data_IF_806593826537
#
_entry.id   IF_806593826537
#
_cell.length_a   1.000
_cell.length_b   1.000
_cell.length_c   1.000
_cell.angle_alpha   90.00
_cell.angle_beta   90.00
_cell.angle_gamma   90.00
#
_symmetry.space_group_name_H-M   'P 1'
#
loop_
_entity.id
_entity.type
_entity.pdbx_description
1 polymer ?
#
# COMPACT_ATOMS: atom_id res chain seq x y z
N UNK A 1 28.72 -6.89 7.63
CA UNK A 1 28.00 -5.33 7.32
C UNK A 1 26.67 -5.77 7.34
N UNK A 2 25.66 -4.62 8.01
CA UNK A 2 24.62 -4.56 7.84
C UNK A 2 23.63 -3.62 6.46
N UNK A 3 23.07 -3.80 6.11
CA UNK A 3 22.32 -3.24 5.01
C UNK A 3 20.85 -2.55 5.63
N UNK A 4 20.91 -1.33 5.21
CA UNK A 4 19.74 -0.45 5.78
C UNK A 4 19.07 0.22 4.82
N UNK A 5 17.96 0.58 4.79
CA UNK A 5 16.70 -0.03 6.19
C UNK A 5 16.60 -1.51 6.11
N UNK A 6 16.67 -2.55 5.06
CA UNK A 6 16.28 -4.07 5.00
C UNK A 6 16.96 -4.57 6.37
N UNK A 7 18.17 -3.97 6.60
CA UNK A 7 18.77 -4.78 8.34
C UNK A 7 19.21 -6.21 7.78
N UNK A 8 19.45 -6.53 6.62
CA UNK A 8 20.10 -7.55 6.46
C UNK A 8 21.07 -7.81 6.34
N UNK A 9 22.41 -8.63 7.18
CA UNK A 9 23.08 -8.77 7.23
C UNK A 9 24.53 -9.44 6.12
N UNK A 10 25.72 -9.16 6.23
CA UNK A 10 26.26 -10.21 5.32
C UNK A 10 28.00 -9.99 5.99
N UNK A 11 28.76 -10.35 4.99
CA UNK A 11 30.47 -9.95 4.98
C UNK A 11 30.96 -9.89 3.86
N UNK A 12 31.56 -9.02 3.75
CA UNK A 12 32.79 -8.55 2.90
C UNK A 12 33.23 -9.50 2.34
N UNK A 13 33.59 -9.50 1.34
CA UNK A 13 34.32 -10.65 1.00
C UNK A 13 35.57 -9.79 0.19
N UNK A 14 35.58 -8.60 -0.70
CA UNK A 14 36.51 -7.67 -0.92
C UNK A 14 36.50 -6.45 -1.02
N UNK A 15 37.58 -5.45 -0.93
CA UNK A 15 37.36 -4.03 -0.93
C UNK A 15 37.99 -3.92 -2.83
N UNK A 16 37.48 -3.32 -3.71
CA UNK A 16 37.66 -3.35 -5.04
C UNK A 16 37.99 -1.49 -5.24
N UNK A 17 39.07 -1.23 -5.99
CA UNK A 17 39.11 0.29 -6.92
C UNK A 17 39.39 -0.31 -8.19
N UNK A 18 39.76 0.60 -9.11
CA UNK A 18 39.95 0.48 -10.59
C UNK A 18 41.53 0.16 -10.23
N UNK A 19 42.39 0.13 -9.47
CA UNK A 19 43.53 -0.29 -9.43
C UNK A 19 43.91 -1.49 -8.74
N UNK A 20 42.73 -2.03 -8.24
CA UNK A 20 42.52 -3.13 -7.40
C UNK A 20 42.04 -3.78 -6.61
N UNK A 21 42.65 -4.98 -5.56
CA UNK A 21 41.93 -5.35 -4.53
C UNK A 21 42.67 -4.66 -3.09
N UNK A 22 42.38 -3.78 -2.46
CA UNK A 22 42.42 -3.47 -1.37
C UNK A 22 42.32 -3.90 0.14
N UNK A 23 42.95 -4.18 1.22
CA UNK A 23 42.96 -4.36 2.03
C UNK A 23 42.31 -3.35 3.20
N UNK A 24 42.29 -2.14 2.76
CA UNK A 24 41.24 -1.28 3.84
C UNK A 24 41.09 0.05 2.53
N UNK A 25 39.80 0.64 2.96
CA UNK A 25 39.67 1.90 2.29
C UNK A 25 38.88 3.08 3.41
N UNK A 26 39.67 4.29 2.82
CA UNK A 26 38.97 5.48 4.44
C UNK A 26 38.38 6.47 3.20
N UNK A 27 37.51 7.20 3.57
CA UNK A 27 36.86 8.74 3.08
C UNK A 27 38.12 9.22 2.54
N UNK A 28 37.59 10.06 1.68
CA UNK A 28 36.67 9.92 1.01
C UNK A 28 36.52 9.03 -0.52
N UNK A 29 37.28 7.49 -0.30
CA UNK A 29 37.73 6.88 -1.77
C UNK A 29 36.02 5.94 -2.05
N UNK A 30 36.42 6.50 -3.16
CA UNK A 30 35.04 5.39 -4.19
C UNK A 30 35.42 4.14 -4.05
N UNK A 31 35.19 2.87 -3.78
CA UNK A 31 35.05 1.60 -3.60
C UNK A 31 33.91 0.54 -3.85
N UNK A 32 34.29 -0.34 -4.53
CA UNK A 32 33.50 -1.46 -4.83
C UNK A 32 33.18 -2.64 -3.94
N UNK A 33 32.18 -2.92 -3.50
CA UNK A 33 32.38 -4.16 -2.22
C UNK A 33 31.81 -5.34 -3.02
N UNK A 34 32.68 -6.43 -2.55
CA UNK A 34 32.23 -7.76 -3.34
C UNK A 34 31.67 -8.52 -1.64
N UNK A 35 30.36 -9.07 -1.77
CA UNK A 35 29.96 -9.25 -0.43
C UNK A 35 29.90 -11.17 -0.82
N UNK A 36 29.68 -12.16 0.46
CA UNK A 36 29.87 -13.48 0.48
C UNK A 36 28.14 -13.44 -0.05
N UNK A 37 27.29 -13.04 0.22
CA UNK A 37 25.67 -13.47 0.29
C UNK A 37 25.29 -12.59 -1.04
N UNK A 38 24.26 -13.14 -1.90
CA UNK A 38 23.12 -12.54 -2.73
C UNK A 38 22.23 -11.34 -1.74
N UNK A 39 22.58 -10.43 -1.58
CA UNK A 39 21.46 -9.76 -1.05
C UNK A 39 21.42 -8.43 -2.15
N UNK A 40 19.88 -8.33 -2.04
CA UNK A 40 19.68 -7.31 -2.60
C UNK A 40 20.03 -5.48 -2.23
N UNK A 41 20.95 -5.05 -2.66
CA UNK A 41 21.40 -3.50 -2.46
C UNK A 41 20.63 -2.02 -3.92
N UNK A 42 20.37 -1.54 -3.46
CA UNK A 42 19.70 -0.32 -4.00
C UNK A 42 20.62 1.12 -4.02
N UNK A 43 20.58 1.90 -4.87
CA UNK A 43 20.78 3.36 -4.60
C UNK A 43 20.20 3.87 -3.12
N UNK A 44 20.81 4.46 -2.27
CA UNK A 44 20.10 5.05 -1.11
C UNK A 44 20.15 4.21 0.05
N UNK A 45 20.44 2.86 0.13
CA UNK A 45 21.14 1.64 0.90
C UNK A 45 22.02 2.43 1.90
N UNK A 46 22.40 2.03 2.84
CA UNK A 46 23.87 2.43 3.60
C UNK A 46 23.85 0.97 4.22
N UNK A 47 25.39 0.62 4.22
CA UNK A 47 26.08 -0.62 4.28
C UNK A 47 26.70 0.17 5.82
N UNK A 48 26.37 -0.36 6.59
CA UNK A 48 27.07 -0.22 8.26
C UNK A 48 27.49 -1.54 9.01
N UNK A 49 28.49 -1.17 10.35
CA UNK A 49 28.67 -2.07 11.05
C UNK A 49 27.63 -2.43 11.52
N UNK A 50 27.45 -3.52 12.65
CA UNK A 50 26.15 -4.21 13.34
C UNK A 50 25.97 -3.19 14.30
N UNK A 51 27.22 -3.13 14.55
CA UNK A 51 27.17 -2.16 16.57
C UNK A 51 27.19 -0.90 16.30
N UNK A 52 27.13 0.12 14.95
CA UNK A 52 26.83 0.89 14.99
C UNK A 52 26.27 2.17 14.18
N UNK A 53 24.89 1.70 14.43
CA UNK A 53 23.60 1.68 13.75
C UNK A 53 23.39 3.51 14.03
N UNK A 54 23.31 3.83 12.67
CA UNK A 54 22.50 5.14 12.79
C UNK A 54 20.86 5.31 13.16
N UNK A 55 20.10 6.29 13.67
CA UNK A 55 18.54 6.24 13.47
C UNK A 55 18.13 5.97 12.29
N UNK A 56 17.07 5.29 12.26
CA UNK A 56 16.24 5.38 11.02
C UNK A 56 14.77 5.53 11.22
N UNK A 57 14.00 6.55 10.67
CA UNK A 57 13.12 7.27 11.28
C UNK A 57 12.53 7.46 9.75
N UNK A 58 11.20 8.03 9.67
CA UNK A 58 10.30 9.04 8.59
C UNK A 58 10.43 10.25 9.34
N UNK A 59 10.51 10.57 10.86
CA UNK A 59 10.17 11.76 11.28
C UNK A 59 11.45 12.01 12.31
N UNK A 60 12.00 13.78 11.22
CA UNK A 60 12.83 14.13 12.49
C UNK A 60 12.66 15.46 12.51
N UNK A 61 13.32 16.07 13.58
CA UNK A 61 13.33 17.82 13.57
C UNK A 61 14.57 17.92 12.97
N UNK A 62 14.82 19.46 12.53
CA UNK A 62 15.75 20.03 11.51
C UNK A 62 15.95 21.33 12.09
N UNK A 63 17.19 22.19 11.65
CA UNK A 63 16.98 23.26 11.06
C UNK A 63 16.80 23.41 9.71
N UNK A 64 16.42 24.27 9.26
CA UNK A 64 16.06 24.14 7.56
C UNK A 64 16.97 25.81 7.39
N UNK A 65 17.30 25.68 6.26
CA UNK A 65 17.98 27.27 5.50
C UNK A 65 16.95 27.25 4.58
N UNK A 66 15.84 28.37 4.82
CA UNK A 66 15.20 28.51 3.05
C UNK A 66 15.87 29.06 1.99
N UNK A 67 16.14 29.04 0.97
CA UNK A 67 16.57 29.69 -0.09
C UNK A 67 15.42 30.05 -0.98
N UNK A 68 14.18 29.57 -1.03
CA UNK A 68 13.17 29.11 -2.33
C UNK A 68 12.63 30.82 -2.04
N UNK A 69 12.10 31.56 -3.17
CA UNK A 69 11.49 32.23 -3.36
C UNK A 69 9.92 32.73 -2.52
N UNK A 70 9.23 31.38 -3.07
CA UNK A 70 8.34 31.56 -2.33
C UNK A 70 8.25 30.69 -0.79
N UNK A 71 7.53 31.70 0.15
CA UNK A 71 7.82 30.70 1.42
C UNK A 71 7.74 29.39 1.96
N UNK A 72 8.08 28.74 2.58
CA UNK A 72 7.55 27.51 3.18
C UNK A 72 7.08 27.26 3.91
N UNK A 73 5.63 26.57 4.10
CA UNK A 73 4.70 26.99 4.90
C UNK A 73 4.40 24.72 5.20
N UNK A 74 4.06 24.62 6.10
CA UNK A 74 3.62 23.76 6.35
C UNK A 74 2.50 22.38 5.46
N UNK A 75 2.65 21.21 5.45
CA UNK A 75 1.95 20.27 4.18
C UNK A 75 2.40 20.57 2.65
N UNK A 76 3.40 21.52 2.31
CA UNK A 76 3.64 21.89 1.09
C UNK A 76 4.56 20.38 0.97
N UNK A 77 4.05 19.69 -0.19
CA UNK A 77 5.47 18.85 -0.42
C UNK A 77 6.64 18.77 -1.85
N UNK A 78 8.07 18.52 -1.34
CA UNK A 78 9.19 18.33 -1.77
C UNK A 78 9.80 17.19 -2.30
N UNK A 79 11.18 16.98 -2.32
CA UNK A 79 12.32 16.13 -2.31
C UNK A 79 12.77 16.65 -1.67
N UNK A 80 13.49 15.83 -0.39
CA UNK A 80 14.60 15.04 0.71
C UNK A 80 15.30 14.80 -0.07
N UNK A 81 16.74 14.97 -0.14
CA UNK A 81 17.64 14.45 -0.78
C UNK A 81 18.58 14.25 0.32
N UNK A 82 19.26 13.20 1.37
CA UNK A 82 20.20 13.23 2.41
C UNK A 82 21.17 11.67 1.38
N UNK A 83 22.51 12.34 1.48
CA UNK A 83 23.83 11.64 1.09
C UNK A 83 23.22 11.13 -0.73
N UNK A 84 22.58 9.70 -0.71
CA UNK A 84 22.33 9.31 -2.38
C UNK A 84 20.70 8.73 -2.32
N UNK A 85 20.18 8.82 -0.78
CA UNK A 85 18.75 8.90 -0.99
C UNK A 85 18.20 9.98 -1.46
N UNK A 86 16.88 9.64 -1.73
CA UNK A 86 15.90 11.00 -2.32
C UNK A 86 14.91 10.48 -2.11
N UNK A 87 13.75 10.83 -1.14
CA UNK A 87 12.64 10.55 -0.92
C UNK A 87 11.68 11.57 -0.92
N UNK A 88 10.34 11.77 -1.15
CA UNK A 88 9.51 12.33 -1.08
C UNK A 88 9.09 12.74 0.32
N UNK A 89 8.72 13.95 1.02
CA UNK A 89 7.98 14.55 2.10
C UNK A 89 7.61 15.55 2.16
N UNK A 90 7.26 16.44 3.42
CA UNK A 90 6.94 17.27 3.63
C UNK A 90 7.40 17.97 4.80
N UNK A 91 7.03 19.24 5.13
CA UNK A 91 7.69 20.27 6.24
C UNK A 91 6.13 19.93 6.86
N UNK A 92 6.01 19.19 8.31
CA UNK A 92 4.79 19.10 8.77
C UNK A 92 4.67 19.96 9.92
N UNK A 93 5.56 20.68 10.31
CA UNK A 93 5.47 21.58 11.51
C UNK A 93 6.54 22.58 10.99
N UNK A 94 6.49 23.71 11.48
CA UNK A 94 7.29 24.49 11.85
C UNK A 94 7.18 25.04 13.19
N UNK A 95 8.03 24.94 13.60
CA UNK A 95 8.32 25.46 15.19
C UNK A 95 8.58 26.89 15.52
N UNK A 96 9.66 27.36 14.94
CA UNK A 96 9.72 28.60 15.05
C UNK A 96 11.16 29.17 14.22
N UNK A 97 11.23 30.48 13.44
CA UNK A 97 12.59 31.00 12.99
C UNK A 97 13.24 31.68 13.64
N UNK A 98 14.65 31.45 13.73
CA UNK A 98 15.83 32.30 14.23
C UNK A 98 16.24 33.51 13.59
N UNK A 99 16.25 34.95 14.54
CA UNK A 99 17.05 35.66 13.99
C UNK A 99 18.30 35.53 13.90
N UNK A 100 18.63 35.49 12.91
CA UNK A 100 20.53 35.47 12.39
C UNK A 100 21.65 36.61 13.52
N UNK A 101 20.65 37.65 13.43
CA UNK A 101 21.77 39.01 14.30
C UNK A 101 21.66 39.03 16.02
N UNK A 102 20.14 38.75 16.21
CA UNK A 102 20.00 38.56 17.77
C UNK A 102 19.93 36.99 18.31
N UNK A 103 19.55 35.76 17.80
CA UNK A 103 19.56 34.63 17.80
C UNK A 103 18.33 34.40 18.64
N UNK A 104 17.63 35.35 18.89
CA UNK A 104 15.91 35.35 19.33
C UNK A 104 15.16 34.65 18.74
N UNK A 105 14.54 33.77 19.15
CA UNK A 105 13.29 32.47 18.37
C UNK A 105 11.76 33.27 18.42
N UNK A 106 11.57 33.10 17.35
CA UNK A 106 10.22 33.67 17.34
C UNK A 106 9.21 32.88 16.51
N UNK A 107 8.09 32.89 17.02
CA UNK A 107 7.45 31.79 16.58
C UNK A 107 6.42 32.48 14.73
N UNK A 108 6.28 30.98 14.02
CA UNK A 108 6.13 31.68 13.02
C UNK A 108 5.54 29.76 12.37
N UNK A 109 4.75 30.59 11.42
CA UNK A 109 3.84 29.29 10.31
C UNK A 109 4.30 29.17 9.34
N UNK A 110 5.68 30.10 8.57
CA UNK A 110 6.45 30.33 7.26
C UNK A 110 7.41 30.33 7.88
N UNK A 111 8.65 30.18 6.69
CA UNK A 111 10.21 30.65 6.34
C UNK A 111 9.90 31.33 5.10
N UNK A 112 10.24 32.79 5.15
CA UNK A 112 10.81 33.24 3.63
C UNK A 112 11.98 33.10 3.73
N UNK A 113 12.41 34.12 1.99
CA UNK A 113 13.85 33.54 1.85
C UNK A 113 14.89 34.33 2.61
N UNK A 114 15.81 33.44 2.68
CA UNK A 114 16.85 33.65 4.04
C UNK A 114 16.74 33.26 5.23
N UNK A 115 15.30 33.02 5.70
CA UNK A 115 15.01 32.43 6.89
C UNK A 115 15.33 31.65 7.41
N UNK A 116 15.81 31.14 8.78
CA UNK A 116 16.45 29.82 9.52
C UNK A 116 15.40 29.50 10.43
N UNK A 117 14.87 28.15 10.30
CA UNK A 117 13.77 27.69 11.52
C UNK A 117 13.95 26.05 11.86
N UNK A 118 13.39 26.15 12.92
CA UNK A 118 13.31 24.56 13.23
C UNK A 118 12.06 23.83 12.99
N UNK A 119 12.37 23.00 12.30
CA UNK A 119 11.01 22.14 11.42
C UNK A 119 10.74 20.99 11.82
N UNK A 120 9.81 20.63 11.69
CA UNK A 120 9.40 18.51 11.57
C UNK A 120 9.29 17.72 10.17
N UNK A 121 10.29 17.55 9.54
CA UNK A 121 10.08 16.99 8.69
C UNK A 121 9.66 15.25 9.00
N UNK A 122 8.59 15.04 7.61
CA UNK A 122 8.22 13.72 7.20
C UNK A 122 8.37 13.51 6.14
N UNK A 123 8.91 12.14 6.10
CA UNK A 123 9.30 11.82 4.56
C UNK A 123 8.93 10.49 4.55
N UNK A 124 8.07 10.39 2.92
CA UNK A 124 7.60 9.29 2.61
C UNK A 124 8.36 7.57 2.72
N UNK A 125 9.87 7.67 3.09
CA UNK A 125 10.28 6.45 3.05
C UNK A 125 11.15 6.81 4.13
N UNK A 126 11.51 5.83 5.15
CA UNK A 126 12.40 5.58 6.29
C UNK A 126 13.80 6.35 5.43
N UNK A 127 14.36 6.98 6.42
CA UNK A 127 16.14 7.53 6.12
C UNK A 127 16.60 7.26 7.20
N UNK A 128 17.89 6.68 7.07
CA UNK A 128 18.97 6.50 7.86
C UNK A 128 19.84 7.27 7.93
N UNK A 129 19.87 7.99 9.42
CA UNK A 129 20.90 9.32 9.84
C UNK A 129 21.21 9.34 11.20
N UNK A 130 22.19 10.44 11.16
CA UNK A 130 22.59 10.90 12.35
C UNK A 130 22.11 12.31 12.65
N UNK A 131 22.82 12.61 13.86
CA UNK A 131 22.09 13.73 13.96
C UNK A 131 23.76 14.56 13.35
N UNK A 132 23.44 15.92 12.95
CA UNK A 132 24.55 16.77 12.32
C UNK A 132 25.19 17.12 12.96
N UNK A 133 25.58 16.98 14.06
CA UNK A 133 26.12 17.21 15.28
C UNK A 133 27.35 15.81 15.72
N UNK A 134 26.85 14.93 15.31
CA UNK A 134 27.54 13.52 15.53
C UNK A 134 28.03 13.13 13.99
N UNK A 135 27.64 13.46 12.74
CA UNK A 135 27.89 13.04 11.17
C UNK A 135 27.44 13.96 10.63
N UNK A 136 28.13 14.94 9.97
CA UNK A 136 27.60 16.21 8.88
C UNK A 136 27.13 15.69 7.23
N UNK A 137 27.73 14.52 7.19
CA UNK A 137 27.49 13.75 6.30
C UNK A 137 26.12 13.04 6.12
N UNK A 138 25.83 12.42 6.85
CA UNK A 138 24.71 11.70 7.01
C UNK A 138 23.65 12.47 8.16
N UNK A 139 23.75 13.61 8.76
CA UNK A 139 22.86 14.66 9.61
C UNK A 139 22.42 16.11 8.54
N UNK A 140 23.27 16.15 7.39
CA UNK A 140 22.17 16.79 6.48
C UNK A 140 21.57 16.61 5.32
N UNK A 141 20.70 17.33 4.77
CA UNK A 141 19.86 16.94 3.71
C UNK A 141 19.62 18.42 2.82
N UNK A 142 18.83 18.00 1.74
CA UNK A 142 18.94 19.10 0.67
C UNK A 142 17.52 19.40 0.59
N UNK A 143 16.58 20.65 0.08
CA UNK A 143 15.08 20.38 0.51
C UNK A 143 14.89 21.05 -1.20
N UNK A 144 14.39 20.27 -2.43
CA UNK A 144 14.25 20.06 -3.48
C UNK A 144 12.75 20.20 -3.68
N UNK A 145 12.39 21.89 -4.61
CA UNK A 145 10.86 21.53 -5.20
C UNK A 145 10.31 20.54 -6.15
N UNK A 146 9.56 19.68 -6.45
CA UNK A 146 8.92 19.05 -6.65
C UNK A 146 8.71 19.12 -8.20
N UNK A 147 8.49 20.22 -8.44
CA UNK A 147 8.39 21.03 -9.93
C UNK A 147 9.14 21.49 -11.15
N UNK A 148 10.25 22.15 -10.30
CA UNK A 148 11.32 23.25 -11.22
C UNK A 148 12.83 21.87 -10.58
N UNK A 149 12.87 21.37 -10.02
CA UNK A 149 13.42 20.42 -9.34
C UNK A 149 14.84 21.20 -9.04
N UNK A 150 14.53 22.61 -8.45
CA UNK A 150 15.89 23.37 -8.06
C UNK A 150 15.69 23.33 -6.58
N UNK A 151 16.94 23.56 -5.64
CA UNK A 151 17.33 23.35 -4.62
C UNK A 151 16.59 24.51 -3.85
N UNK A 152 15.69 24.21 -3.26
CA UNK A 152 14.70 25.12 -2.21
C UNK A 152 15.12 25.80 -0.41
N UNK A 153 16.59 24.81 -0.21
CA UNK A 153 16.65 24.51 0.98
C UNK A 153 17.30 23.81 1.33
N UNK A 154 18.45 23.74 2.72
CA UNK A 154 19.34 22.93 3.53
C UNK A 154 18.83 22.92 4.28
N UNK A 155 18.86 21.55 5.27
CA UNK A 155 19.07 21.37 6.70
C UNK A 155 19.74 20.61 7.30
N UNK A 156 19.75 20.25 8.62
CA UNK A 156 20.70 19.89 9.42
C UNK A 156 19.93 18.91 10.58
N UNK A 157 20.20 17.97 10.47
CA UNK A 157 19.22 17.02 11.56
C UNK A 157 19.54 17.04 13.11
N UNK A 158 18.50 17.77 13.49
CA UNK A 158 19.20 17.70 15.05
C UNK A 158 18.47 16.57 16.17
N UNK A 159 17.60 15.85 15.97
CA UNK A 159 17.25 15.04 16.38
C UNK A 159 16.23 14.14 16.36
N UNK A 160 15.94 12.86 16.47
CA UNK A 160 14.63 12.39 16.22
C UNK A 160 13.14 12.74 16.42
N UNK A 161 11.91 13.43 15.77
CA UNK A 161 10.98 13.81 16.58
C UNK A 161 10.54 13.11 17.26
N UNK A 162 10.18 13.96 18.76
CA UNK A 162 9.95 13.81 19.60
C UNK A 162 8.46 13.04 19.78
N UNK A 163 7.47 13.20 19.10
CA UNK A 163 5.67 12.98 18.92
C UNK A 163 5.84 12.22 17.61
N UNK A 164 6.78 11.42 16.70
CA UNK A 164 6.35 10.90 16.36
C UNK A 164 6.39 9.41 16.56
N UNK A 165 5.82 8.44 16.64
CA UNK A 165 5.55 7.29 16.38
C UNK A 165 6.98 6.63 15.86
N UNK A 166 7.66 5.36 16.67
CA UNK A 166 8.82 5.07 15.89
C UNK A 166 8.30 4.50 14.57
N UNK A 167 8.85 5.00 13.47
CA UNK A 167 8.87 4.67 11.97
C UNK A 167 9.03 3.08 12.41
N UNK A 168 7.50 2.36 11.23
CA UNK A 168 7.78 0.39 11.49
C UNK A 168 9.07 0.32 10.66
N UNK A 169 10.10 -0.52 11.29
CA UNK A 169 11.11 -1.15 10.90
C UNK A 169 10.25 -1.78 9.50
N UNK A 170 10.66 -1.63 8.44
CA UNK A 170 10.46 -2.68 7.26
C UNK A 170 11.56 -3.72 7.18
N UNK A 171 10.69 -4.76 7.75
CA UNK A 171 11.78 -5.93 8.17
C UNK A 171 11.12 -6.96 8.89
N UNK A 172 10.20 -6.69 9.99
CA UNK A 172 9.26 -7.67 10.74
C UNK A 172 7.81 -7.39 10.53
N UNK A 173 7.50 -6.34 9.86
CA UNK A 173 5.45 -6.59 9.90
C UNK A 173 5.10 -5.84 8.68
N UNK A 174 5.18 -6.85 7.47
CA UNK A 174 4.55 -7.15 6.32
C UNK A 174 2.71 -7.46 7.36
N UNK A 175 3.09 -7.51 8.57
CA UNK A 175 1.96 -8.15 9.19
C UNK A 175 1.05 -6.98 9.94
N UNK A 176 1.49 -5.94 10.56
CA UNK A 176 0.98 -4.91 11.26
C UNK A 176 0.89 -3.30 11.30
N UNK A 177 0.56 -3.32 10.11
CA UNK A 177 -0.55 -1.38 9.78
C UNK A 177 -1.12 -1.57 11.01
N UNK A 178 -1.10 -0.54 12.22
CA UNK A 178 -2.42 -0.17 12.72
C UNK A 178 -3.52 0.28 11.88
N UNK A 179 -4.23 -0.41 11.67
CA UNK A 179 -5.75 -0.32 10.15
C UNK A 179 -6.12 0.80 10.74
N UNK A 180 -6.15 1.76 12.17
CA UNK A 180 -6.94 2.89 12.11
C UNK A 180 -6.60 4.00 12.21
N UNK A 181 -4.87 4.44 11.42
CA UNK A 181 -4.60 5.71 10.64
C UNK A 181 -5.14 5.91 8.99
N UNK A 182 -5.25 5.04 8.46
CA UNK A 182 -5.68 4.71 6.96
C UNK A 182 -7.11 4.87 7.00
N UNK A 183 -7.99 4.65 7.73
CA UNK A 183 -9.22 4.49 7.86
C UNK A 183 -9.86 5.51 8.43
N UNK A 184 -9.41 6.58 9.31
CA UNK A 184 -9.13 8.10 9.59
C UNK A 184 -9.22 8.52 9.26
N UNK A 185 -8.29 8.43 8.27
CA UNK A 185 -8.12 9.69 6.85
C UNK A 185 -9.59 9.62 5.43
N UNK A 186 -9.62 8.04 5.52
CA UNK A 186 -10.69 8.15 4.66
C UNK A 186 -12.50 8.48 4.57
N UNK A 187 -12.24 8.58 6.63
CA UNK A 187 -13.54 8.57 7.10
C UNK A 187 -14.23 7.05 7.22
N UNK A 188 -13.40 6.16 6.40
CA UNK A 188 -14.40 4.86 6.66
C UNK A 188 -13.72 3.43 7.07
N UNK A 189 -13.77 2.36 7.17
CA UNK A 189 -13.42 1.15 7.55
C UNK A 189 -12.98 0.18 6.22
N UNK A 190 -11.88 -0.12 6.07
CA UNK A 190 -12.01 -0.83 5.00
C UNK A 190 -12.47 -2.33 4.82
N UNK A 191 -13.15 -2.96 3.84
CA UNK A 191 -13.77 -3.76 3.98
C UNK A 191 -13.73 -4.74 2.51
N UNK A 192 -13.80 -6.13 2.47
CA UNK A 192 -14.19 -6.91 0.94
C UNK A 192 -15.22 -7.43 1.17
N UNK A 193 -16.11 -7.19 -0.31
CA UNK A 193 -17.26 -7.30 -0.20
C UNK A 193 -17.23 -8.32 -1.41
N UNK A 194 -16.87 -9.92 -0.85
CA UNK A 194 -16.88 -10.73 -1.52
C UNK A 194 -18.35 -11.38 -1.91
N UNK A 195 -18.45 -11.59 -3.48
CA UNK A 195 -19.85 -11.18 -3.90
C UNK A 195 -19.61 -12.94 -4.33
N UNK A 196 -20.31 -14.29 -4.07
CA UNK A 196 -20.03 -15.25 -4.83
C UNK A 196 -21.50 -15.30 -5.41
N UNK A 197 -21.44 -16.75 -6.30
CA UNK A 197 -22.70 -17.09 -6.66
C UNK A 197 -22.09 -18.01 -8.39
N UNK A 198 -23.31 -18.75 -8.94
CA UNK A 198 -23.24 -19.23 -10.09
C UNK A 198 -23.04 -18.41 -11.66
N UNK A 199 -22.11 -18.59 -12.46
CA UNK A 199 -22.69 -17.71 -13.47
C UNK A 199 -23.50 -17.07 -13.81
N UNK A 200 -24.26 -15.74 -14.32
CA UNK A 200 -25.33 -15.39 -14.79
C UNK A 200 -26.26 -15.41 -13.61
N UNK A 201 -25.77 -15.46 -12.49
CA UNK A 201 -26.66 -14.70 -10.98
C UNK A 201 -27.03 -13.46 -10.79
N UNK A 202 -25.83 -12.76 -11.75
CA UNK A 202 -26.38 -10.98 -11.38
C UNK A 202 -24.92 -10.44 -10.72
N UNK A 203 -23.89 -11.32 -10.25
CA UNK A 203 -22.61 -10.85 -9.08
C UNK A 203 -22.08 -9.65 -9.43
N UNK A 204 -21.60 -9.28 -11.23
CA UNK A 204 -20.94 -8.37 -11.56
C UNK A 204 -22.03 -6.85 -12.08
N UNK A 205 -23.33 -6.89 -12.23
CA UNK A 205 -24.05 -6.02 -12.23
C UNK A 205 -24.56 -5.26 -10.81
N UNK A 206 -24.60 -6.50 -10.12
CA UNK A 206 -25.01 -5.96 -8.57
C UNK A 206 -23.57 -5.24 -7.70
N UNK A 207 -22.14 -5.65 -8.08
CA UNK A 207 -21.48 -5.04 -7.85
C UNK A 207 -20.93 -3.48 -8.27
N UNK A 208 -21.11 -3.44 -9.52
CA UNK A 208 -21.03 -1.90 -10.43
C UNK A 208 -22.14 -1.12 -10.00
N UNK A 209 -23.62 -1.55 -9.76
CA UNK A 209 -24.34 -0.80 -9.25
C UNK A 209 -24.18 -0.47 -7.60
N UNK A 210 -23.77 -0.92 -6.62
CA UNK A 210 -22.90 -0.94 -5.65
C UNK A 210 -21.72 -0.20 -5.39
N UNK A 211 -20.51 -0.39 -6.68
CA UNK A 211 -19.68 0.54 -6.81
C UNK A 211 -20.54 2.01 -6.78
N UNK A 212 -21.06 2.14 -7.70
CA UNK A 212 -21.56 3.64 -8.27
C UNK A 212 -22.28 4.30 -6.63
N UNK A 213 -23.32 3.15 -5.69
CA UNK A 213 -23.69 4.07 -4.76
C UNK A 213 -22.53 3.70 -3.42
N UNK A 214 -22.13 3.49 -3.77
CA UNK A 214 -21.14 3.70 -2.92
C UNK A 214 -19.67 4.89 -3.14
N UNK A 215 -19.58 5.08 -4.16
CA UNK A 215 -19.16 6.21 -4.73
C UNK A 215 -19.75 7.60 -4.87
N UNK A 216 -21.06 7.62 -4.84
CA UNK A 216 -22.38 8.83 -5.00
C UNK A 216 -22.05 8.68 -3.25
N UNK A 217 -21.84 8.28 -2.29
CA UNK A 217 -21.54 8.34 -0.88
C UNK A 217 -20.44 8.82 -0.11
N UNK A 218 -19.53 8.94 -1.53
CA UNK A 218 -18.00 9.53 -0.86
C UNK A 218 -17.07 8.06 -0.16
N UNK A 219 -17.63 7.63 -0.50
CA UNK A 219 -16.56 5.98 -0.20
C UNK A 219 -15.63 6.01 -0.84
N UNK A 220 -14.43 5.64 -0.93
CA UNK A 220 -13.25 5.18 -1.86
C UNK A 220 -13.52 3.50 -1.69
N UNK A 221 -13.83 3.29 -2.77
CA UNK A 221 -14.20 1.83 -3.60
C UNK A 221 -13.69 1.24 -4.95
N UNK A 222 -13.02 0.19 -4.31
CA UNK A 222 -12.40 -0.58 -5.69
C UNK A 222 -12.95 -1.67 -6.28
N UNK A 223 -13.26 -1.85 -7.40
CA UNK A 223 -13.90 -3.46 -8.06
C UNK A 223 -13.01 -4.28 -8.42
N UNK A 224 -12.62 -5.58 -8.03
CA UNK A 224 -11.88 -6.63 -8.52
C UNK A 224 -12.86 -7.75 -9.47
N UNK A 225 -13.34 -7.07 -10.58
CA UNK A 225 -13.75 -7.94 -11.69
C UNK A 225 -12.54 -9.17 -11.80
N UNK A 226 -13.91 -10.61 -12.09
CA UNK A 226 -12.83 -11.34 -12.04
C UNK A 226 -12.25 -11.93 -13.94
N UNK A 227 -13.50 -11.17 -14.53
CA UNK A 227 -12.80 -10.95 -15.68
C UNK A 227 -11.66 -10.61 -16.49
N UNK A 228 -11.27 -8.76 -15.74
CA UNK A 228 -10.26 -8.44 -15.98
C UNK A 228 -9.01 -8.51 -15.42
N UNK A 229 -9.62 -9.22 -14.25
CA UNK A 229 -8.14 -9.99 -13.74
C UNK A 229 -7.45 -11.49 -14.22
N UNK A 230 -8.17 -11.78 -14.74
CA UNK A 230 -7.82 -13.26 -16.11
C UNK A 230 -6.90 -12.32 -16.97
N UNK A 231 -7.45 -10.92 -17.74
CA UNK A 231 -6.54 -10.62 -18.86
C UNK A 231 -4.90 -10.35 -18.42
N UNK A 232 -5.09 -9.95 -17.08
CA UNK A 232 -3.91 -9.29 -16.57
C UNK A 232 -3.02 -10.29 -15.79
N UNK A 233 -3.36 -9.69 -14.20
CA UNK A 233 -2.88 -10.58 -13.09
C UNK A 233 -2.56 -12.10 -13.43
N UNK A 234 -3.95 -12.73 -13.93
CA UNK A 234 -3.82 -14.30 -13.41
C UNK A 234 -4.19 -14.34 -15.12
N UNK A 235 -3.51 -14.04 -16.35
CA UNK A 235 -3.68 -14.44 -17.66
C UNK A 235 -2.72 -15.87 -17.61
N UNK A 236 -1.81 -16.38 -16.82
CA UNK A 236 -1.47 -17.50 -16.49
C UNK A 236 -2.12 -18.19 -16.42
N UNK A 237 -3.57 -18.23 -15.74
CA UNK A 237 -4.12 -19.15 -15.21
C UNK A 237 -5.38 -20.43 -16.21
N UNK A 238 -5.37 -21.37 -16.06
CA UNK A 238 -6.42 -21.82 -16.51
C UNK A 238 -7.89 -21.61 -16.09
N UNK A 239 -8.68 -22.85 -16.32
CA UNK A 239 -10.03 -23.05 -15.68
C UNK A 239 -9.87 -24.46 -14.90
N UNK A 240 -8.83 -25.24 -14.72
CA UNK A 240 -8.48 -26.08 -14.32
C UNK A 240 -8.88 -25.95 -12.68
N UNK A 241 -9.46 -27.28 -11.63
CA UNK A 241 -9.87 -26.91 -10.36
C UNK A 241 -8.21 -26.19 -9.67
N UNK A 242 -7.38 -26.69 -9.91
CA UNK A 242 -6.16 -25.66 -9.19
C UNK A 242 -6.05 -23.98 -9.69
N UNK A 243 -5.94 -23.96 -10.61
CA UNK A 243 -6.05 -22.64 -11.17
C UNK A 243 -7.16 -21.85 -10.71
N UNK A 244 -8.33 -21.87 -10.56
CA UNK A 244 -9.57 -21.37 -10.12
C UNK A 244 -9.04 -21.30 -8.63
N UNK A 245 -8.51 -22.30 -7.66
CA UNK A 245 -7.99 -22.64 -6.69
C UNK A 245 -6.66 -21.28 -6.40
N UNK A 246 -5.69 -20.78 -7.43
CA UNK A 246 -4.84 -20.00 -7.44
C UNK A 246 -5.64 -19.11 -7.40
N UNK A 247 -6.59 -18.61 -8.36
CA UNK A 247 -7.04 -17.44 -9.00
C UNK A 247 -7.73 -16.82 -7.82
N UNK A 248 -8.27 -17.28 -7.29
CA UNK A 248 -9.43 -17.20 -5.65
C UNK A 248 -8.37 -16.26 -4.70
N UNK A 249 -6.83 -17.30 -4.39
CA UNK A 249 -6.03 -16.85 -3.76
C UNK A 249 -5.17 -15.39 -3.80
N UNK A 250 -4.66 -15.37 -5.45
CA UNK A 250 -4.44 -13.99 -5.81
C UNK A 250 -5.28 -12.98 -5.64
N UNK A 251 -6.54 -13.40 -6.01
CA UNK A 251 -7.52 -12.06 -5.70
C UNK A 251 -7.66 -11.73 -4.39
N UNK A 252 -7.31 -12.89 -3.00
CA UNK A 252 -7.74 -12.21 -1.56
C UNK A 252 -6.83 -11.26 -1.68
N UNK A 253 -5.46 -12.02 -1.99
CA UNK A 253 -4.03 -10.88 -1.29
C UNK A 253 -4.33 -9.84 -2.13
N UNK A 254 -4.63 -9.91 -3.61
CA UNK A 254 -4.87 -8.04 -4.05
C UNK A 254 -6.05 -7.63 -3.08
N UNK A 255 -6.50 -8.38 -2.82
CA UNK A 255 -8.20 -7.59 -1.75
C UNK A 255 -7.76 -7.02 -0.85
N UNK A 256 -6.45 -8.04 0.41
CA UNK A 256 -5.61 -7.61 1.20
C UNK A 256 -5.35 -6.19 1.15
N UNK A 257 -4.21 -5.75 0.43
CA UNK A 257 -3.49 -4.95 -0.10
C UNK A 257 -4.25 -3.34 -0.06
N UNK A 258 -5.60 -4.01 -0.70
CA UNK A 258 -6.53 -2.78 -0.86
C UNK A 258 -7.17 -1.96 0.21
N UNK A 259 -7.77 -3.07 0.94
CA UNK A 259 -8.21 -3.09 2.22
C UNK A 259 -6.96 -2.37 3.42
N UNK A 260 -5.79 -2.70 3.34
CA UNK A 260 -4.77 -1.58 4.10
C UNK A 260 -4.86 -0.56 3.48
N UNK A 261 -4.93 -0.37 2.53
CA UNK A 261 -4.38 1.14 1.66
C UNK A 261 -6.15 1.99 2.37
N UNK A 262 -7.08 0.94 2.42
CA UNK A 262 -8.41 1.97 3.48
C UNK A 262 -9.36 2.29 2.50
N UNK A 263 -9.26 0.70 1.38
CA UNK A 263 -10.49 1.13 0.58
C UNK A 263 -11.33 -0.33 0.78
N UNK A 264 -12.61 0.22 0.27
CA UNK A 264 -13.53 -0.94 0.23
C UNK A 264 -13.75 -1.42 -0.82
N UNK A 265 -13.49 -3.16 -1.27
CA UNK A 265 -13.41 -4.00 -2.49
C UNK A 265 -14.05 -4.58 -2.69
N UNK A 266 -14.85 -4.38 -3.92
CA UNK A 266 -15.92 -5.52 -4.55
C UNK A 266 -15.37 -6.66 -4.94
N UNK A 267 -15.37 -7.56 -4.98
CA UNK A 267 -14.97 -8.58 -5.78
C UNK A 267 -15.70 -10.00 -6.09
N UNK A 268 -16.86 -9.77 -7.34
CA UNK A 268 -17.53 -10.33 -7.49
C UNK A 268 -16.90 -11.65 -8.87
N UNK A 269 -17.02 -13.02 -7.95
CA UNK A 269 -16.56 -14.12 -8.56
C UNK A 269 -17.05 -15.14 -8.41
N UNK A 270 -17.27 -16.17 -9.07
CA UNK A 270 -17.80 -17.64 -8.63
C UNK A 270 -17.37 -18.10 -7.54
N UNK A 271 -16.32 -18.48 -7.13
CA UNK A 271 -15.85 -18.71 -5.95
C UNK A 271 -16.58 -20.41 -5.86
N UNK A 272 -16.42 -21.43 -6.45
CA UNK A 272 -17.58 -22.40 -6.10
C UNK A 272 -17.22 -22.94 -5.23
N UNK A 273 -16.25 -23.23 -4.19
CA UNK A 273 -15.83 -24.23 -3.21
C UNK A 273 -15.45 -23.46 -2.25
N UNK A 274 -16.41 -24.55 -1.08
CA UNK A 274 -16.33 -23.40 0.08
C UNK A 274 -14.86 -23.12 1.23
N UNK A 275 -14.15 -24.41 0.79
CA UNK A 275 -12.77 -24.59 1.10
C UNK A 275 -11.70 -23.21 0.21
N UNK A 276 -12.28 -22.31 -0.65
CA UNK A 276 -11.50 -21.80 -1.41
C UNK A 276 -12.26 -20.16 -0.78
N UNK A 277 -13.32 -20.25 -0.16
CA UNK A 277 -13.68 -19.11 0.26
C UNK A 277 -13.09 -18.37 1.53
N UNK A 278 -12.93 -19.71 1.82
CA UNK A 278 -12.44 -19.33 3.51
C UNK A 278 -11.03 -19.60 3.59
N UNK A 279 -10.44 -20.09 2.66
CA UNK A 279 -9.24 -19.55 2.47
C UNK A 279 -8.94 -17.51 1.86
N UNK A 280 -9.72 -17.60 0.98
CA UNK A 280 -9.71 -16.01 0.83
C UNK A 280 -9.97 -15.28 2.41
N UNK A 281 -10.81 -15.72 3.39
CA UNK A 281 -11.82 -14.85 4.37
C UNK A 281 -10.48 -15.01 5.56
N UNK A 282 -9.56 -15.93 5.41
CA UNK A 282 -8.14 -16.04 6.40
C UNK A 282 -7.24 -14.90 5.39
N UNK A 283 -6.61 -15.10 4.39
CA UNK A 283 -5.98 -14.21 3.78
C UNK A 283 -6.36 -12.85 3.91
N UNK A 284 -7.58 -12.46 3.87
CA UNK A 284 -7.81 -11.39 4.04
C UNK A 284 -8.02 -10.89 5.29
N UNK A 285 -8.33 -11.42 6.36
CA UNK A 285 -8.96 -11.52 7.81
C UNK A 285 -10.52 -11.11 8.01
N UNK A 286 -10.99 -12.04 9.21
CA UNK A 286 -12.25 -12.16 9.07
C UNK A 286 -12.95 -10.63 9.68
N UNK A 287 -12.35 -9.31 9.88
CA UNK A 287 -12.79 -8.45 10.72
C UNK A 287 -13.02 -7.25 9.00
N UNK A 288 -12.57 -8.11 8.18
CA UNK A 288 -12.38 -7.26 6.88
C UNK A 288 -12.95 -7.99 5.61
N UNK A 289 -13.60 -9.16 5.81
CA UNK A 289 -14.17 -10.07 4.74
C UNK A 289 -16.05 -10.08 4.89
N UNK A 290 -16.54 -9.92 4.43
CA UNK A 290 -18.03 -10.01 3.92
C UNK A 290 -18.74 -10.44 2.96
N UNK A 291 -19.36 -11.42 3.48
CA UNK A 291 -19.41 -13.08 2.21
C UNK A 291 -20.90 -12.13 1.37
N UNK A 292 -21.06 -12.14 0.78
CA UNK A 292 -22.65 -12.13 -0.46
C UNK A 292 -22.71 -13.16 -1.06
N UNK A 293 -23.34 -14.14 -0.38
CA UNK A 293 -24.21 -14.95 -1.83
C UNK A 293 -25.36 -14.47 -2.72
N UNK A 294 -24.87 -14.57 -3.86
CA UNK A 294 -26.30 -14.47 -4.64
C UNK A 294 -26.78 -15.83 -5.41
N UNK A 295 -27.61 -15.74 -4.49
CA UNK A 295 -28.49 -17.42 -4.83
C UNK A 295 -29.63 -17.21 -5.91
N UNK A 296 -29.16 -17.18 -6.38
CA UNK A 296 -30.30 -17.38 -7.93
C UNK A 296 -30.39 -18.87 -8.47
N UNK A 297 -31.01 -19.76 -8.39
CA UNK A 297 -31.79 -20.53 -9.02
C UNK A 297 -30.78 -21.06 -10.62
N UNK A 298 -30.27 -22.15 -10.50
CA UNK A 298 -29.17 -22.35 -12.21
C UNK A 298 -30.63 -22.33 -13.14
N UNK A 299 -31.67 -22.74 -13.01
CA UNK A 299 -32.68 -22.79 -14.23
C UNK A 299 -33.08 -20.89 -14.58
N UNK A 300 -33.35 -20.20 -13.53
CA UNK A 300 -32.63 -18.76 -13.96
C UNK A 300 -31.57 -17.94 -14.39
N UNK A 301 -30.03 -18.92 -14.01
CA UNK A 301 -28.96 -18.45 -14.59
C UNK A 301 -28.44 -19.09 -16.05
N UNK A 302 -29.10 -19.92 -16.45
CA UNK A 302 -29.39 -20.72 -17.62
C UNK A 302 -29.71 -20.24 -18.39
N UNK A 303 -31.11 -19.43 -17.82
CA UNK A 303 -32.31 -18.73 -19.19
C UNK A 303 -31.41 -17.27 -20.00
N UNK A 304 -30.71 -16.48 -18.55
CA UNK A 304 -30.22 -15.37 -18.93
C UNK A 304 -29.07 -15.83 -20.00
N UNK A 305 -28.15 -16.48 -19.62
CA UNK A 305 -26.64 -17.07 -20.45
C UNK A 305 -26.36 -15.94 -21.07
N UNK A 306 -26.05 -14.74 -20.33
CA UNK A 306 -25.91 -13.61 -20.93
C UNK A 306 -23.96 -14.07 -21.65
N UNK A 307 -23.49 -14.38 -21.42
CA UNK A 307 -22.05 -15.14 -22.50
C UNK A 307 -21.93 -16.27 -22.80
N UNK A 308 -23.17 -16.41 -23.12
CA UNK A 308 -23.70 -18.05 -24.23
C UNK A 308 -22.88 -19.56 -23.08
N UNK A 309 -22.12 -18.99 -22.05
CA UNK A 309 -21.48 -20.42 -21.54
C UNK A 309 -22.27 -21.63 -21.29
N UNK A 310 -23.77 -21.00 -20.84
CA UNK A 310 -24.74 -22.22 -20.29
C UNK A 310 -24.71 -23.49 -21.37
N UNK A 311 -25.03 -22.20 -22.68
CA UNK A 311 -25.43 -23.42 -24.06
C UNK A 311 -23.68 -24.40 -24.38
N UNK A 312 -22.76 -23.61 -24.20
CA UNK A 312 -21.54 -24.34 -24.69
C UNK A 312 -21.03 -25.23 -24.06
N UNK A 313 -21.08 -25.37 -22.52
CA UNK A 313 -21.37 -26.74 -21.77
C UNK A 313 -22.43 -27.44 -21.56
N UNK A 314 -23.70 -27.20 -22.09
CA UNK A 314 -24.37 -28.26 -21.99
C UNK A 314 -24.24 -29.00 -23.37
N UNK A 315 -23.81 -28.24 -24.69
CA UNK A 315 -22.63 -28.74 -25.96
C UNK A 315 -21.72 -29.82 -25.64
N UNK A 316 -21.17 -29.50 -24.09
CA UNK A 316 -20.09 -30.36 -24.26
C UNK A 316 -18.63 -29.78 -24.45
N UNK A 317 -18.93 -28.41 -24.66
CA UNK A 317 -17.65 -28.00 -25.95
C UNK A 317 -16.61 -27.00 -24.69
N UNK A 318 -17.34 -26.83 -22.97
CA UNK A 318 -16.62 -26.12 -22.22
C UNK A 318 -16.38 -27.60 -21.03
N UNK A 319 -15.43 -27.88 -20.77
CA UNK A 319 -15.33 -28.66 -19.87
C UNK A 319 -15.76 -28.13 -18.59
N UNK A 320 -15.63 -29.00 -17.04
CA UNK A 320 -15.74 -28.35 -15.66
C UNK A 320 -16.24 -27.26 -15.80
N UNK A 321 -17.71 -26.92 -15.72
CA UNK A 321 -18.60 -25.62 -15.99
C UNK A 321 -19.08 -25.94 -14.95
N UNK A 322 -18.82 -24.76 -14.09
CA UNK A 322 -19.94 -24.52 -12.73
C UNK A 322 -21.45 -24.71 -12.75
N UNK A 323 -22.14 -25.54 -11.97
CA UNK A 323 -23.38 -25.73 -12.43
C UNK A 323 -23.71 -26.48 -13.26
N UNK A 324 -22.93 -27.26 -14.01
CA UNK A 324 -23.37 -28.44 -15.31
C UNK A 324 -22.49 -29.36 -14.65
N UNK A 325 -20.63 -29.75 -15.18
CA UNK A 325 -20.33 -30.62 -14.82
C UNK A 325 -19.08 -30.57 -13.86
N UNK A 326 -19.12 -29.41 -13.28
CA UNK A 326 -18.48 -29.31 -12.12
C UNK A 326 -19.19 -28.93 -10.59
N UNK A 327 -19.69 -29.16 -9.81
CA UNK A 327 -20.11 -28.35 -8.63
C UNK A 327 -20.03 -27.57 -7.89
N UNK A 328 -20.92 -26.36 -7.78
CA UNK A 328 -21.03 -25.57 -6.97
C UNK A 328 -21.54 -26.05 -5.39
N UNK A 329 -20.51 -25.18 -4.46
CA UNK A 329 -20.55 -25.56 -3.06
C UNK A 329 -21.42 -24.04 -2.70
N UNK A 330 -22.58 -24.00 -2.41
CA UNK A 330 -23.35 -22.74 -1.78
C UNK A 330 -22.37 -22.98 0.01
N UNK A 331 -22.15 -21.51 -0.17
CA UNK A 331 -22.07 -21.09 1.08
C UNK A 331 -22.46 -21.52 2.60
N UNK A 332 -22.18 -21.90 3.32
CA UNK A 332 -23.53 -22.55 4.38
C UNK A 332 -23.69 -21.28 5.56
N UNK A 333 -23.06 -20.40 5.51
CA UNK A 333 -23.07 -19.08 6.58
C UNK A 333 -22.72 -18.07 5.93
N UNK A 334 -23.43 -17.19 5.10
CA UNK A 334 -22.84 -16.20 3.78
C UNK A 334 -23.37 -15.10 5.32
N UNK A 335 -22.82 -14.02 5.26
CA UNK A 335 -23.10 -12.79 5.76
C UNK A 335 -24.36 -11.84 5.81
N UNK A 336 -24.60 -12.37 3.97
CA UNK A 336 -25.46 -12.04 3.83
C UNK A 336 -25.78 -12.80 2.15
N UNK A 337 -27.22 -13.26 2.00
CA UNK A 337 -28.10 -13.64 0.95
C UNK A 337 -28.66 -13.44 0.27
N UNK A 338 -28.36 -12.68 -0.77
CA UNK A 338 -29.58 -12.45 -1.61
C UNK A 338 -30.34 -12.85 -2.90
N UNK A 339 -31.59 -13.09 -3.89
CA UNK A 339 -31.44 -13.27 -4.75
C UNK A 339 -32.07 -12.40 -6.13
N UNK A 340 -31.87 -12.64 -7.29
CA UNK A 340 -32.08 -11.58 -8.41
C UNK A 340 -33.42 -12.59 -9.21
N UNK A 341 -34.06 -13.50 -8.72
CA UNK A 341 -34.67 -13.96 -9.23
C UNK A 341 -36.23 -13.19 -9.28
N UNK A 342 -36.73 -12.63 -9.88
CA UNK A 342 -37.87 -11.66 -9.52
C UNK A 342 -37.93 -10.26 -9.08
N UNK A 343 -36.37 -9.87 -8.79
CA UNK A 343 -35.93 -8.59 -8.34
C UNK A 343 -35.13 -7.53 -9.46
N UNK A 344 -35.04 -6.58 -9.55
CA UNK A 344 -34.26 -5.83 -10.31
C UNK A 344 -32.71 -5.69 -9.54
N UNK A 345 -31.76 -5.53 -10.14
CA UNK A 345 -30.38 -5.51 -9.67
C UNK A 345 -30.51 -4.64 -8.77
N UNK A 346 -30.65 -3.30 -9.24
CA UNK A 346 -31.31 -2.33 -7.90
C UNK A 346 -31.36 -2.51 -6.56
N UNK A 347 -32.53 -3.14 -6.14
CA UNK A 347 -32.78 -3.64 -5.40
C UNK A 347 -32.06 -4.57 -4.51
N UNK A 348 -31.43 -4.94 -5.46
CA UNK A 348 -30.21 -6.36 -4.84
C UNK A 348 -29.53 -5.62 -4.34
N UNK A 349 -29.20 -4.38 -5.17
CA UNK A 349 -27.66 -3.99 -4.56
C UNK A 349 -27.56 -3.31 -3.48
N UNK A 350 -29.02 -2.30 -3.33
CA UNK A 350 -29.52 -1.61 -2.45
C UNK A 350 -29.58 -2.35 -0.92
N UNK A 351 -30.15 -3.52 -1.06
CA UNK A 351 -30.24 -4.27 0.58
C UNK A 351 -28.57 -4.76 1.10
N UNK A 352 -27.60 -4.97 0.13
CA UNK A 352 -26.63 -5.38 -0.09
C UNK A 352 -25.93 -3.81 0.95
N UNK A 353 -26.18 -2.63 -0.08
CA UNK A 353 -25.63 -1.52 0.70
C UNK A 353 -26.04 -1.08 1.59
N UNK A 354 -27.35 -1.42 2.14
CA UNK A 354 -27.82 -0.80 3.57
C UNK A 354 -27.37 -1.73 4.49
N UNK A 355 -26.79 -3.21 4.63
CA UNK A 355 -26.40 -4.14 5.52
C UNK A 355 -24.93 -3.69 5.65
N UNK A 356 -23.69 -3.18 4.08
CA UNK A 356 -22.68 -2.88 5.09
C UNK A 356 -22.91 -1.06 5.12
N UNK A 357 -23.25 -0.22 4.96
CA UNK A 357 -22.75 0.70 5.28
C UNK A 357 -22.86 0.88 6.65
N UNK A 358 -23.62 0.70 7.79
CA UNK A 358 -23.45 0.83 8.66
C UNK A 358 -21.94 -0.08 9.67
N UNK A 359 -21.30 -1.02 8.54
CA UNK A 359 -20.36 -1.61 9.11
C UNK A 359 -18.94 -0.41 8.51
N UNK A 360 -19.15 0.02 6.93
CA UNK A 360 -17.88 0.24 6.58
C UNK A 360 -18.03 1.70 6.97
N UNK A 361 -19.18 2.79 7.71
CA UNK A 361 -19.21 4.11 8.29
C UNK A 361 -18.19 4.39 9.52
N UNK A 362 -17.30 5.01 9.79
CA UNK A 362 -16.87 4.96 10.85
C UNK A 362 -17.82 6.36 11.70
#
# INVERSE_FOLDING_TARGET
VMVLPSRKTTRVEGVHTFEGRLHEAVPPLAVTLTLEDQIDISRGDMLVHPNNLPMIDQHFDAMVVWMGEQSLRSGNQYFFKQTTNMTPGRVSQINYTVDVNTFHRKETVALALNEIGRCVIEVDKPVAFDTYRNNRSTGAFIVIDRLTNNTVGAGMIMERAQNADPAPIYGESLGQQPDGKVQSVLAQRSMTIWISGLSGSGKSSIAETLERQLVDKGFPVYRLDGDTIRTGLNKDLTFSRRDRRENIRRIAEVAKLFNRAGLVVLVPVISPFERDRRNAEEIIGTDHFFEVFVDTPLSVCEQRDVKGLYRLARAGQIGEFTGISSPYEPPINPHLRVTTENRTVGETAKEVFECIESIIRL
#
